data_IF_332462096404
#
_entry.id   IF_332462096404
#
_cell.length_a   1.000
_cell.length_b   1.000
_cell.length_c   1.000
_cell.angle_alpha   90.00
_cell.angle_beta   90.00
_cell.angle_gamma   90.00
#
_symmetry.space_group_name_H-M   'P 1'
#
loop_
_entity.id
_entity.type
_entity.pdbx_description
1 polymer ?
#
# COMPACT_ATOMS: atom_id res chain seq x y z
N UNK A 1 10.93 -11.57 2.20
CA UNK A 1 9.81 -10.90 2.07
C UNK A 1 10.84 -9.62 1.13
N UNK A 2 10.83 -8.68 1.83
CA UNK A 2 11.43 -7.42 1.36
C UNK A 2 13.10 -7.62 0.49
N UNK A 3 13.96 -8.26 0.92
CA UNK A 3 14.81 -8.92 -0.02
C UNK A 3 15.01 -9.48 -1.21
N UNK A 4 13.63 -10.25 -1.73
CA UNK A 4 12.96 -10.90 -2.53
C UNK A 4 12.57 -9.44 -3.66
N UNK A 5 11.45 -8.54 -2.86
CA UNK A 5 11.14 -7.71 -3.73
C UNK A 5 12.57 -6.96 -4.40
N UNK A 6 13.64 -6.68 -2.90
CA UNK A 6 14.70 -5.53 -3.75
C UNK A 6 15.06 -6.34 -4.55
N UNK A 7 15.47 -7.64 -4.60
CA UNK A 7 16.48 -8.75 -5.75
C UNK A 7 15.57 -7.95 -7.12
N UNK A 8 14.46 -8.97 -7.12
CA UNK A 8 13.72 -9.42 -8.18
C UNK A 8 13.54 -7.97 -8.91
N UNK A 9 12.87 -6.56 -8.00
CA UNK A 9 12.25 -5.51 -8.80
C UNK A 9 13.79 -4.87 -9.41
N UNK A 10 14.63 -4.90 -9.13
CA UNK A 10 16.13 -4.39 -9.89
C UNK A 10 15.95 -5.00 -11.05
N UNK A 11 15.95 -6.69 -11.08
CA UNK A 11 16.25 -6.65 -12.65
C UNK A 11 15.07 -6.68 -13.25
N UNK A 12 13.79 -6.31 -13.01
CA UNK A 12 12.43 -5.01 -14.00
C UNK A 12 13.09 -3.92 -14.07
N UNK A 13 13.35 -3.06 -13.29
CA UNK A 13 14.14 -1.87 -13.65
C UNK A 13 14.76 -1.87 -12.73
N UNK A 14 15.96 -0.87 -13.01
CA UNK A 14 17.75 -0.75 -12.94
C UNK A 14 17.90 0.30 -12.63
N UNK A 15 16.99 1.21 -10.87
CA UNK A 15 16.71 2.13 -10.32
C UNK A 15 17.43 2.16 -9.14
N UNK A 16 17.20 3.32 -8.09
CA UNK A 16 17.11 3.50 -6.94
C UNK A 16 15.74 2.58 -6.61
N UNK A 17 16.01 2.34 -5.52
CA UNK A 17 14.09 1.76 -5.00
C UNK A 17 13.55 2.93 -5.22
N UNK A 18 13.58 4.14 -4.81
CA UNK A 18 12.43 4.88 -4.67
C UNK A 18 11.74 5.31 -6.04
N UNK A 19 12.83 5.26 -7.16
CA UNK A 19 12.32 5.49 -8.70
C UNK A 19 12.04 4.19 -9.27
N UNK A 20 12.56 3.40 -8.96
CA UNK A 20 12.06 1.53 -9.14
C UNK A 20 10.63 1.50 -8.91
N UNK A 21 10.15 1.74 -7.51
CA UNK A 21 9.09 2.09 -6.41
C UNK A 21 7.87 2.26 -7.54
N UNK A 22 8.65 3.72 -7.90
CA UNK A 22 7.55 4.49 -8.73
C UNK A 22 6.87 4.27 -9.95
N UNK A 23 7.98 3.68 -10.53
CA UNK A 23 8.13 3.61 -12.26
C UNK A 23 7.26 1.87 -12.07
N UNK A 24 7.70 0.94 -11.23
CA UNK A 24 6.53 -0.32 -11.33
C UNK A 24 5.08 -0.27 -11.00
N UNK A 25 4.92 0.97 -9.85
CA UNK A 25 3.60 1.34 -9.90
C UNK A 25 2.69 1.96 -10.83
N UNK A 26 3.41 2.75 -11.42
CA UNK A 26 3.06 3.70 -12.66
C UNK A 26 3.17 3.11 -14.29
N UNK A 27 4.17 1.66 -14.09
CA UNK A 27 4.31 1.20 -15.50
C UNK A 27 3.76 -0.72 -15.58
N UNK A 28 3.66 -0.78 -14.00
CA UNK A 28 3.82 -2.42 -14.77
C UNK A 28 2.51 -2.68 -13.73
N UNK A 29 2.70 -2.65 -12.31
CA UNK A 29 1.59 -3.52 -11.33
C UNK A 29 0.00 -2.75 -11.82
N UNK A 30 -0.28 -1.94 -11.84
CA UNK A 30 -1.13 -1.40 -12.56
C UNK A 30 -1.89 -1.57 -13.42
N UNK A 31 -1.44 -1.64 -14.93
CA UNK A 31 -1.60 -2.01 -16.09
C UNK A 31 -1.53 -3.54 -15.87
N UNK A 32 -0.44 -4.52 -15.33
CA UNK A 32 -0.77 -5.97 -15.46
C UNK A 32 -2.07 -6.34 -13.87
N UNK A 33 -2.52 -5.47 -13.36
CA UNK A 33 -3.68 -6.01 -12.36
C UNK A 33 -5.19 -5.69 -13.09
N UNK A 34 -4.64 -4.79 -13.66
CA UNK A 34 -6.01 -4.21 -14.82
C UNK A 34 -6.27 -4.77 -16.07
N UNK A 35 -4.81 -5.69 -16.62
CA UNK A 35 -5.14 -6.29 -17.70
C UNK A 35 -6.18 -7.65 -17.41
N UNK A 36 -6.48 -8.25 -16.54
CA UNK A 36 -7.10 -9.30 -16.04
C UNK A 36 -7.97 -8.66 -15.00
N UNK A 37 -9.78 -8.96 -15.25
CA UNK A 37 -10.84 -8.71 -14.54
C UNK A 37 -10.88 -9.39 -13.16
N UNK A 38 -10.33 -10.84 -13.16
CA UNK A 38 -10.20 -11.69 -11.93
C UNK A 38 -9.13 -10.89 -11.28
N UNK A 39 -7.82 -10.80 -11.65
CA UNK A 39 -6.83 -10.17 -11.09
C UNK A 39 -7.59 -9.15 -10.57
N UNK A 40 -8.04 -8.01 -10.95
CA UNK A 40 -8.16 -7.07 -10.75
C UNK A 40 -8.75 -7.07 -9.52
N UNK A 41 -10.10 -7.63 -9.65
CA UNK A 41 -11.43 -8.12 -8.30
C UNK A 41 -10.44 -8.46 -7.45
N UNK A 42 -9.34 -9.44 -7.27
CA UNK A 42 -8.74 -10.37 -6.35
C UNK A 42 -7.80 -9.05 -5.55
N UNK A 43 -7.47 -8.32 -6.09
CA UNK A 43 -6.55 -7.31 -5.26
C UNK A 43 -6.99 -6.16 -5.05
N UNK A 44 -8.46 -5.76 -5.69
CA UNK A 44 -9.82 -5.10 -4.86
C UNK A 44 -10.03 -5.54 -3.85
N UNK A 45 -10.53 -7.13 -3.27
CA UNK A 45 -10.58 -8.01 -2.20
C UNK A 45 -9.24 -7.60 -1.09
N UNK A 46 -8.17 -7.81 -1.41
CA UNK A 46 -7.02 -7.87 -0.99
C UNK A 46 -6.67 -6.10 -0.08
N UNK A 47 -7.18 -4.97 -1.08
CA UNK A 47 -7.63 -3.59 -0.54
C UNK A 47 -8.26 -3.59 0.45
N UNK A 48 -9.45 -4.73 0.63
CA UNK A 48 -10.84 -4.30 1.23
C UNK A 48 -10.39 -4.96 2.40
N UNK A 49 -9.17 -5.67 2.81
CA UNK A 49 -8.63 -6.14 4.21
C UNK A 49 -7.62 -5.50 4.75
N UNK A 50 -7.31 -4.06 4.68
CA UNK A 50 -5.80 -3.07 4.62
C UNK A 50 -6.45 -2.77 6.43
N UNK A 51 -6.03 -3.64 7.53
CA UNK A 51 -6.01 -2.75 8.84
C UNK A 51 -5.77 -1.45 8.77
N UNK A 52 -6.58 -1.30 9.92
CA UNK A 52 -6.64 0.16 10.30
C UNK A 52 -5.31 1.24 10.99
N UNK A 53 -4.61 -0.03 11.54
CA UNK A 53 -3.16 0.21 12.52
C UNK A 53 -2.30 0.55 10.79
N UNK A 54 -2.57 -0.34 9.33
CA UNK A 54 -2.02 0.31 8.44
C UNK A 54 -2.22 1.70 8.35
N UNK A 55 -3.44 2.37 7.85
CA UNK A 55 -3.85 3.85 7.37
C UNK A 55 -3.72 4.45 8.68
N UNK A 56 -3.55 4.27 9.47
CA UNK A 56 -3.07 4.89 10.99
C UNK A 56 -1.69 5.24 10.69
N UNK A 57 -0.56 4.30 10.68
CA UNK A 57 0.59 4.46 10.06
C UNK A 57 0.99 4.95 9.18
N UNK A 58 -0.10 4.80 8.20
CA UNK A 58 0.19 5.28 6.63
C UNK A 58 0.34 7.15 6.97
N UNK A 59 -0.69 7.14 7.64
CA UNK A 59 -1.11 8.80 7.73
C UNK A 59 -0.22 9.42 8.66
N UNK A 60 -0.08 8.84 9.48
CA UNK A 60 1.15 9.34 10.71
C UNK A 60 3.01 9.82 9.80
N UNK A 61 3.11 9.12 8.82
CA UNK A 61 4.02 9.27 7.85
C UNK A 61 4.15 10.30 7.07
N UNK A 62 2.24 10.62 6.27
CA UNK A 62 2.49 11.36 5.44
C UNK A 62 1.80 12.80 5.30
N UNK A 63 1.24 13.01 6.83
CA UNK A 63 0.73 14.19 7.42
C UNK A 63 2.19 15.17 6.89
N UNK A 64 3.05 15.03 7.11
CA UNK A 64 4.31 15.99 7.28
C UNK A 64 4.88 16.71 5.86
N UNK A 65 4.27 17.28 5.20
CA UNK A 65 4.16 18.03 4.17
C UNK A 65 6.12 17.99 4.08
N UNK A 66 6.69 17.79 3.21
CA UNK A 66 8.11 17.15 2.92
C UNK A 66 9.16 16.45 3.42
N UNK A 67 7.81 15.38 4.53
CA UNK A 67 8.51 13.70 4.62
C UNK A 67 8.92 13.10 3.47
N UNK A 68 9.76 11.98 3.47
CA UNK A 68 10.31 11.43 2.67
C UNK A 68 8.94 10.65 2.15
N UNK A 69 8.32 10.30 3.16
CA UNK A 69 7.37 9.42 2.28
C UNK A 69 5.98 9.99 2.01
N UNK A 70 5.87 11.11 2.31
CA UNK A 70 5.26 12.27 1.07
C UNK A 70 5.66 12.41 0.24
N UNK A 71 7.03 12.96 -0.12
CA UNK A 71 7.66 12.87 -1.54
C UNK A 71 7.85 11.50 -2.13
N UNK A 72 7.85 10.59 -2.03
CA UNK A 72 8.02 8.82 -2.32
C UNK A 72 6.27 8.92 -2.98
N UNK A 73 5.35 8.96 -2.52
CA UNK A 73 4.07 8.93 -2.86
C UNK A 73 3.35 10.09 -3.84
N UNK A 74 4.12 11.67 -3.61
CA UNK A 74 3.66 12.32 -4.35
C UNK A 74 4.26 12.92 -5.89
N UNK A 75 5.38 12.48 -5.75
CA UNK A 75 6.29 13.02 -6.68
C UNK A 75 6.37 12.06 -7.88
N UNK A 76 6.38 12.11 -8.98
CA UNK A 76 6.34 11.44 -10.15
C UNK A 76 8.25 10.56 -10.34
N UNK A 77 7.84 9.68 -11.76
CA UNK A 77 9.51 8.89 -11.83
C UNK A 77 10.48 10.31 -11.94
N UNK A 78 11.75 9.87 -11.22
CA UNK A 78 12.78 10.99 -11.53
C UNK A 78 12.67 12.19 -10.51
N UNK A 79 11.87 12.33 -9.43
CA UNK A 79 11.17 13.48 -8.47
C UNK A 79 11.39 14.61 -9.06
N UNK A 80 11.20 15.11 -10.01
CA UNK A 80 11.06 16.45 -10.55
C UNK A 80 9.65 17.53 -10.34
N UNK A 81 9.11 16.37 -10.21
CA UNK A 81 7.41 17.15 -10.94
C UNK A 81 6.45 16.06 -10.20
N UNK A 82 5.20 16.89 -9.32
CA UNK A 82 4.42 16.04 -8.28
C UNK A 82 3.23 15.68 -8.99
N UNK A 83 2.81 14.98 -9.19
CA UNK A 83 1.43 13.97 -8.99
C UNK A 83 0.04 14.65 -8.21
N UNK A 84 -0.55 15.73 -9.18
CA UNK A 84 -1.43 16.60 -8.61
C UNK A 84 -2.50 15.60 -7.82
N UNK A 85 -2.95 14.51 -8.66
CA UNK A 85 -4.02 14.40 -7.94
C UNK A 85 -3.58 13.33 -5.93
N UNK A 86 -2.47 13.17 -6.05
CA UNK A 86 -2.28 12.05 -5.01
C UNK A 86 -1.33 12.99 -3.83
N UNK A 87 -1.00 14.36 -4.59
CA UNK A 87 -0.43 15.61 -4.06
C UNK A 87 -1.98 15.98 -3.17
N UNK A 88 -2.59 16.38 -3.76
CA UNK A 88 -4.20 17.23 -3.62
C UNK A 88 -5.26 16.18 -2.90
N UNK A 89 -5.09 14.89 -2.52
CA UNK A 89 -5.61 14.33 -1.61
C UNK A 89 -5.05 13.86 -0.36
N UNK A 90 -3.46 14.25 -0.70
CA UNK A 90 -2.98 14.32 1.32
C UNK A 90 -3.22 15.59 1.44
N UNK A 91 -2.87 16.47 0.81
CA UNK A 91 -2.82 18.13 1.65
C UNK A 91 -4.06 18.11 1.77
N UNK A 92 -5.42 17.84 1.38
CA UNK A 92 -6.50 17.89 1.73
C UNK A 92 -7.17 17.11 3.18
N UNK A 93 -6.72 15.87 3.00
CA UNK A 93 -7.15 15.54 4.10
C UNK A 93 -6.31 15.84 5.18
N UNK A 94 -4.83 16.37 5.32
CA UNK A 94 -4.20 16.82 6.49
C UNK A 94 -4.76 18.66 6.75
N UNK A 95 -5.30 18.80 5.50
CA UNK A 95 -6.17 20.65 6.00
C UNK A 95 -7.20 20.26 6.80
N UNK A 96 -8.26 19.11 6.79
CA UNK A 96 -9.07 18.93 7.35
C UNK A 96 -9.29 18.24 8.88
N UNK A 97 -8.13 17.32 8.60
CA UNK A 97 -7.59 16.62 10.00
C UNK A 97 -6.74 17.27 11.01
N UNK A 98 -5.67 17.79 10.34
CA UNK A 98 -4.45 18.30 11.06
C UNK A 98 -3.90 16.87 11.97
N UNK A 99 -2.59 17.17 12.50
CA UNK A 99 -2.39 16.16 13.19
C UNK A 99 -1.93 16.38 14.51
N UNK A 100 -2.68 15.64 15.51
CA UNK A 100 -2.67 16.19 17.04
C UNK A 100 -2.75 14.78 17.98
N UNK A 101 -2.20 14.45 18.79
CA UNK A 101 -2.44 13.37 19.21
C UNK A 101 -3.56 13.67 20.51
N UNK A 102 -3.13 14.64 21.30
CA UNK A 102 -4.33 14.75 22.07
C UNK A 102 -5.87 15.31 21.88
N UNK A 103 -5.98 15.18 20.73
CA UNK A 103 -7.17 15.11 20.03
C UNK A 103 -7.53 13.79 19.11
N UNK A 104 -7.24 13.00 19.16
CA UNK A 104 -6.54 11.80 18.68
C UNK A 104 -8.16 11.42 17.47
N UNK A 105 -9.26 11.24 18.63
CA UNK A 105 -10.66 11.13 18.01
C UNK A 105 -11.32 11.96 16.93
N UNK A 106 -10.76 13.50 16.89
CA UNK A 106 -11.28 14.36 15.91
C UNK A 106 -10.26 14.36 14.77
N UNK A 107 -8.68 14.00 15.33
CA UNK A 107 -7.41 14.43 14.21
C UNK A 107 -7.21 12.87 13.35
N UNK A 108 -6.28 12.49 14.52
CA UNK A 108 -5.76 11.18 13.73
C UNK A 108 -6.65 10.17 13.38
N UNK A 109 -7.42 9.60 14.13
CA UNK A 109 -8.68 8.59 13.54
C UNK A 109 -9.15 8.57 12.53
N UNK A 110 -10.06 9.75 12.71
CA UNK A 110 -11.11 9.51 11.05
C UNK A 110 -10.19 10.34 9.89
N UNK A 111 -9.28 10.85 9.91
CA UNK A 111 -7.83 11.10 9.09
C UNK A 111 -7.76 9.41 8.52
N UNK A 112 -7.04 8.62 9.67
CA UNK A 112 -6.93 6.84 9.22
C UNK A 112 -8.04 6.01 8.45
N UNK A 113 -9.50 6.36 9.32
CA UNK A 113 -10.29 6.05 8.60
C UNK A 113 -10.32 6.51 6.99
N UNK A 114 -10.73 7.39 7.04
CA UNK A 114 -10.60 8.02 5.61
C UNK A 114 -9.58 7.40 4.30
N UNK A 115 -7.70 7.71 5.09
CA UNK A 115 -7.57 6.58 3.89
C UNK A 115 -7.62 5.41 3.74
N UNK A 116 -8.32 4.57 4.77
CA UNK A 116 -9.23 3.23 4.57
C UNK A 116 -9.74 3.01 3.64
N UNK A 117 -10.72 4.29 3.84
CA UNK A 117 -12.36 4.35 2.79
C UNK A 117 -11.22 4.64 1.34
N UNK A 118 -10.67 5.33 1.20
CA UNK A 118 -9.98 5.75 -0.21
C UNK A 118 -9.17 4.57 -0.65
N UNK A 119 -8.24 3.31 -0.12
CA UNK A 119 -7.92 2.54 -0.44
C UNK A 119 -8.76 1.48 -0.76
N UNK A 120 -10.02 1.33 -0.30
CA UNK A 120 -11.42 0.19 -0.86
C UNK A 120 -12.05 1.14 -1.45
N UNK A 121 -11.77 2.37 -2.04
CA UNK A 121 -13.22 3.06 -3.09
C UNK A 121 -12.31 3.72 -3.81
N UNK A 122 -13.34 3.40 -5.44
CA UNK A 122 -12.05 4.42 -6.13
C UNK A 122 -12.44 6.07 -6.31
N UNK A 123 -13.23 6.73 -5.51
CA UNK A 123 -13.92 7.98 -5.39
C UNK A 123 -13.59 8.52 -3.69
N UNK A 124 -13.18 9.30 -3.32
CA UNK A 124 -13.21 10.10 -2.12
C UNK A 124 -13.79 11.35 -2.34
N UNK A 125 -14.56 11.59 -1.05
CA UNK A 125 -14.72 13.72 -0.75
C UNK A 125 -14.38 13.82 0.22
N UNK A 126 -13.83 15.23 0.02
CA UNK A 126 -12.99 15.90 1.41
C UNK A 126 -13.12 17.33 1.53
N UNK A 127 -14.64 17.41 1.87
CA UNK A 127 -14.52 18.79 2.39
C UNK A 127 -15.38 19.13 1.51
N UNK A 128 -16.25 18.70 0.51
CA UNK A 128 -16.57 18.81 -0.83
C UNK A 128 -15.83 18.28 -2.08
N UNK A 129 -14.67 18.25 -2.12
CA UNK A 129 -13.83 18.26 -2.85
C UNK A 129 -13.57 16.50 -3.42
N UNK A 130 -14.10 16.78 -4.72
CA UNK A 130 -13.90 14.56 -5.16
C UNK A 130 -13.07 14.36 -5.36
N UNK A 131 -12.20 13.56 -5.62
CA UNK A 131 -11.20 12.90 -5.86
C UNK A 131 -11.29 11.69 -6.37
N UNK A 132 -11.00 11.18 -7.56
CA UNK A 132 -10.88 9.98 -8.06
C UNK A 132 -9.25 9.14 -7.47
N UNK A 133 -9.71 7.46 -7.19
CA UNK A 133 -8.56 7.04 -6.59
C UNK A 133 -8.39 5.80 -8.06
N UNK A 134 -7.30 5.81 -8.29
CA UNK A 134 -6.80 4.72 -9.42
C UNK A 134 -6.60 3.61 -8.82
N UNK A 135 -6.41 2.35 -9.84
CA UNK A 135 -5.42 1.43 -8.95
C UNK A 135 -3.86 1.67 -8.72
N UNK A 136 -3.10 2.62 -10.01
CA UNK A 136 -2.38 3.34 -9.45
C UNK A 136 -1.93 3.92 -8.19
N UNK A 137 -2.78 4.98 -7.98
CA UNK A 137 -2.74 5.66 -6.68
C UNK A 137 -2.21 5.05 -5.57
N UNK A 138 -3.61 3.93 -5.22
CA UNK A 138 -3.74 3.11 -4.64
C UNK A 138 -2.31 2.04 -3.90
N UNK A 139 -1.69 2.07 -5.05
CA UNK A 139 -0.42 0.82 -5.53
C UNK A 139 0.99 1.87 -5.15
N UNK A 140 0.90 3.32 -5.03
CA UNK A 140 1.87 4.57 -4.62
C UNK A 140 1.49 4.44 -3.29
N UNK A 141 0.13 4.69 -2.72
CA UNK A 141 0.02 4.67 -0.93
C UNK A 141 0.11 3.66 -0.80
N UNK A 142 0.46 2.14 -1.03
CA UNK A 142 0.80 1.13 -0.32
C UNK A 142 2.06 0.73 -0.14
N UNK A 143 2.76 0.95 -1.41
CA UNK A 143 4.25 0.46 -1.87
C UNK A 143 4.93 1.57 -1.50
N UNK A 144 5.09 2.77 -2.28
CA UNK A 144 5.78 3.66 -1.64
C UNK A 144 5.53 4.36 -0.12
N UNK A 145 4.40 4.86 -0.24
CA UNK A 145 3.82 5.54 1.58
C UNK A 145 4.22 4.55 2.75
N UNK A 146 3.83 3.52 2.32
CA UNK A 146 3.42 2.79 3.47
C UNK A 146 4.55 1.60 3.62
N UNK A 147 4.43 0.43 2.59
CA UNK A 147 5.01 -0.91 2.90
C UNK A 147 6.83 -0.39 2.53
N UNK A 148 7.31 0.63 1.91
CA UNK A 148 8.99 1.14 1.49
C UNK A 148 8.85 1.73 2.95
N UNK A 149 8.06 2.62 3.58
CA UNK A 149 8.60 3.49 5.20
C UNK A 149 8.47 2.26 6.05
N UNK A 150 7.71 1.13 5.99
CA UNK A 150 8.16 0.31 6.71
C UNK A 150 8.89 -0.41 6.93
N UNK A 151 9.60 -0.56 5.38
CA UNK A 151 11.03 -1.48 5.47
C UNK A 151 12.46 -0.06 6.19
N UNK A 152 12.22 0.95 5.86
CA UNK A 152 13.17 1.99 6.42
C UNK A 152 12.96 1.90 7.99
N UNK A 153 12.03 2.00 8.41
CA UNK A 153 11.90 2.24 10.03
C UNK A 153 12.81 0.36 10.32
N UNK A 154 12.25 -0.29 9.67
CA UNK A 154 12.77 -1.70 10.54
C UNK A 154 14.58 -1.77 9.99
N UNK A 155 14.58 -1.35 9.34
CA UNK A 155 15.89 -1.52 8.84
C UNK A 155 16.70 -0.43 10.00
N UNK A 156 16.54 0.34 9.53
CA UNK A 156 17.26 1.55 10.82
C UNK A 156 17.14 1.40 12.13
N UNK A 157 16.69 0.46 12.65
CA UNK A 157 16.26 -0.02 13.96
C UNK A 157 15.34 1.14 14.81
N UNK A 158 14.77 1.81 13.88
CA UNK A 158 14.10 3.16 14.56
C UNK A 158 12.66 2.47 15.22
N UNK A 159 12.15 1.50 14.44
CA UNK A 159 11.20 0.30 15.19
C UNK A 159 12.15 -1.32 15.67
N UNK A 160 12.07 -1.15 17.09
CA UNK A 160 12.08 -2.28 17.87
C UNK A 160 11.24 -3.12 17.15
N UNK A 161 11.02 -4.78 17.00
CA UNK A 161 11.17 -5.90 16.30
C UNK A 161 9.34 -5.92 16.57
N UNK A 162 9.02 -5.08 15.77
CA UNK A 162 7.60 -5.09 16.08
C UNK A 162 6.67 -6.44 16.22
N UNK A 163 7.12 -8.00 15.89
CA UNK A 163 7.12 -9.28 16.92
C UNK A 163 7.54 -9.35 18.13
N UNK A 164 8.70 -8.41 18.71
CA UNK A 164 9.46 -8.72 20.08
C UNK A 164 9.42 -7.55 20.95
N UNK A 165 7.94 -7.13 21.30
CA UNK A 165 7.84 -6.25 22.58
C UNK A 165 6.71 -6.68 23.15
N UNK A 166 6.67 -6.40 24.71
CA UNK A 166 5.76 -6.67 24.86
C UNK A 166 3.97 -6.16 24.44
N UNK A 167 4.22 -5.01 24.22
CA UNK A 167 2.85 -4.32 23.03
C UNK A 167 2.50 -4.76 21.94
N UNK A 168 3.28 -6.12 21.47
CA UNK A 168 3.08 -6.77 20.16
C UNK A 168 1.72 -7.33 20.82
N UNK A 169 0.72 -7.16 19.53
CA UNK A 169 -0.83 -7.72 19.57
C UNK A 169 -1.48 -8.36 18.72
N UNK A 170 -2.56 -8.98 18.24
CA UNK A 170 -3.02 -9.84 17.18
C UNK A 170 -3.34 -8.33 16.13
N UNK A 171 -3.76 -6.98 16.12
CA UNK A 171 -3.51 -6.13 15.09
C UNK A 171 -1.66 -5.52 14.59
N UNK A 172 -1.47 -5.97 15.51
CA UNK A 172 0.15 -6.04 15.14
C UNK A 172 0.70 -7.00 14.20
N UNK A 173 0.12 -8.61 14.31
CA UNK A 173 0.41 -9.09 13.52
C UNK A 173 -0.53 -9.34 12.38
N UNK A 174 -1.43 -8.50 12.11
CA UNK A 174 -2.32 -8.43 11.23
C UNK A 174 -1.55 -7.31 9.93
N UNK A 175 -1.01 -6.61 10.46
CA UNK A 175 -0.66 -5.18 10.35
C UNK A 175 1.09 -6.07 9.02
N UNK A 176 1.79 -6.69 9.78
CA UNK A 176 2.66 -7.35 9.50
C UNK A 176 2.71 -8.50 8.20
N UNK A 177 0.94 -9.37 8.63
CA UNK A 177 0.84 -10.06 7.95
C UNK A 177 0.29 -9.39 6.62
N UNK A 178 -0.64 -8.35 6.51
CA UNK A 178 -0.99 -7.83 5.14
C UNK A 178 -0.06 -7.28 4.64
N UNK A 179 1.34 -6.83 5.16
CA UNK A 179 2.63 -6.17 4.06
C UNK A 179 3.19 -7.14 3.10
N UNK A 180 2.84 -8.52 4.50
CA UNK A 180 3.97 -9.54 3.69
C UNK A 180 2.86 -10.18 2.62
N UNK A 181 1.83 -9.87 2.64
CA UNK A 181 0.60 -10.73 1.60
C UNK A 181 0.86 -10.13 0.26
N UNK A 182 0.56 -8.66 0.38
CA UNK A 182 0.30 -7.41 -0.57
C UNK A 182 1.72 -7.58 -1.40
N UNK A 183 3.09 -7.59 -0.40
CA UNK A 183 4.26 -7.43 -1.38
C UNK A 183 4.47 -8.66 -1.91
N UNK A 184 4.13 -9.96 -1.28
CA UNK A 184 4.23 -11.35 -1.93
C UNK A 184 3.55 -11.36 -3.32
N UNK A 185 2.12 -11.24 -3.53
CA UNK A 185 1.70 -10.88 -4.87
C UNK A 185 2.02 -10.02 -5.85
N UNK A 186 2.52 -8.73 -5.08
CA UNK A 186 3.62 -8.16 -5.97
C UNK A 186 4.59 -8.23 -6.86
N UNK A 187 5.01 -9.01 -5.73
CA UNK A 187 6.13 -9.85 -6.80
C UNK A 187 5.86 -11.02 -7.57
N UNK A 188 5.24 -11.87 -7.01
CA UNK A 188 4.69 -12.83 -7.97
C UNK A 188 3.78 -11.99 -9.60
N UNK A 189 2.69 -10.98 -9.05
CA UNK A 189 2.90 -10.51 -10.55
C UNK A 189 3.81 -10.33 -11.54
N UNK A 190 4.93 -9.69 -11.03
CA UNK A 190 5.69 -9.08 -11.86
C UNK A 190 6.67 -10.45 -12.31
N UNK A 191 7.25 -11.48 -11.55
CA UNK A 191 7.73 -12.92 -11.93
C UNK A 191 6.87 -13.62 -13.29
N UNK A 192 5.41 -13.30 -13.04
CA UNK A 192 4.82 -14.02 -14.26
C UNK A 192 4.66 -12.68 -15.46
N UNK A 193 4.87 -11.65 -15.22
CA UNK A 193 5.05 -10.70 -16.60
C UNK A 193 6.57 -11.18 -16.89
N UNK A 194 7.35 -10.88 -16.22
CA UNK A 194 9.25 -11.53 -16.86
C UNK A 194 9.13 -13.05 -17.19
N UNK A 195 8.25 -13.47 -16.78
CA UNK A 195 8.66 -15.07 -17.24
C UNK A 195 7.68 -15.64 -17.89
N UNK A 196 6.65 -14.67 -18.79
CA UNK A 196 5.00 -14.81 -19.31
C UNK A 196 5.48 -16.17 -20.52
N UNK A 197 6.29 -16.70 -20.89
CA UNK A 197 6.37 -17.57 -21.99
C UNK A 197 6.67 -19.10 -20.87
N UNK A 198 6.84 -19.28 -19.54
CA UNK A 198 7.36 -20.61 -19.34
C UNK A 198 5.94 -20.31 -18.25
N UNK A 199 4.73 -19.58 -18.43
CA UNK A 199 3.61 -20.10 -17.82
C UNK A 199 2.52 -20.31 -18.44
N UNK A 200 1.39 -20.68 -18.55
CA UNK A 200 0.25 -21.31 -19.07
C UNK A 200 -0.37 -19.67 -19.18
N UNK A 201 -1.46 -19.61 -20.59
CA UNK A 201 -2.28 -18.10 -20.76
C UNK A 201 -3.29 -17.83 -19.73
N UNK A 202 -3.51 -18.67 -18.50
CA UNK A 202 -4.94 -18.88 -17.65
C UNK A 202 -3.84 -17.98 -15.92
N UNK A 203 -2.86 -17.60 -15.97
CA UNK A 203 -1.79 -17.88 -15.03
C UNK A 203 -1.75 -16.37 -13.87
N UNK A 204 -2.80 -15.09 -14.40
CA UNK A 204 -3.41 -14.39 -13.67
C UNK A 204 -4.97 -14.95 -12.84
N UNK A 205 -5.77 -15.82 -13.83
CA UNK A 205 -6.65 -16.57 -13.21
C UNK A 205 -6.06 -17.24 -11.82
N UNK A 206 -5.57 -18.35 -12.11
CA UNK A 206 -5.08 -19.28 -11.20
C UNK A 206 -4.00 -18.12 -9.89
N UNK A 207 -3.73 -17.11 -9.82
CA UNK A 207 -3.23 -16.13 -8.90
C UNK A 207 -4.17 -15.33 -8.51
N UNK A 208 -5.47 -15.31 -9.21
CA UNK A 208 -6.85 -14.41 -8.60
C UNK A 208 -7.17 -15.71 -7.62
N UNK A 209 -7.48 -16.74 -8.27
CA UNK A 209 -8.04 -17.67 -7.10
C UNK A 209 -7.17 -17.91 -5.32
N UNK A 210 -5.43 -17.76 -5.88
CA UNK A 210 -4.87 -17.87 -4.98
C UNK A 210 -4.94 -16.81 -4.08
N UNK A 211 -5.27 -15.93 -4.35
CA UNK A 211 -5.44 -14.69 -3.63
C UNK A 211 -6.66 -14.79 -2.68
N UNK A 212 -7.70 -14.83 -3.38
CA UNK A 212 -9.12 -15.23 -2.61
C UNK A 212 -8.43 -15.97 -1.27
N UNK A 213 -8.37 -17.27 -1.65
CA UNK A 213 -8.27 -18.55 -0.92
C UNK A 213 -7.04 -17.23 0.56
N UNK A 214 -6.05 -16.88 0.33
CA UNK A 214 -5.42 -16.53 0.96
C UNK A 214 -6.33 -14.35 2.05
N UNK A 215 -7.31 -14.63 1.13
CA UNK A 215 -8.00 -13.51 1.60
C UNK A 215 -8.95 -14.07 2.82
N UNK A 216 -9.60 -15.14 1.96
CA UNK A 216 -10.43 -15.56 3.29
C UNK A 216 -9.51 -16.44 4.42
N UNK A 217 -8.05 -16.66 4.49
CA UNK A 217 -7.64 -17.13 5.52
C UNK A 217 -6.99 -15.92 6.46
N UNK A 218 -7.14 -15.25 5.80
CA UNK A 218 -6.33 -13.56 6.64
C UNK A 218 -7.63 -13.20 7.68
N UNK A 219 -8.88 -13.29 6.77
CA UNK A 219 -10.26 -13.19 7.73
C UNK A 219 -10.37 -14.34 8.67
N UNK A 220 -10.13 -15.43 8.93
CA UNK A 220 -10.18 -16.32 9.68
C UNK A 220 -9.34 -16.10 10.82
N UNK A 221 -8.14 -15.50 10.58
CA UNK A 221 -6.66 -15.59 11.61
C UNK A 221 -7.23 -14.15 11.72
N UNK A 222 -7.20 -12.99 11.01
CA UNK A 222 -6.70 -11.43 11.87
C UNK A 222 -8.55 -10.67 11.87
N UNK A 223 -10.18 -11.02 11.47
CA UNK A 223 -11.26 -10.48 10.67
C UNK A 223 -11.48 -9.76 12.14
N UNK A 224 -11.29 -10.20 13.45
CA UNK A 224 -11.58 -9.29 14.28
C UNK A 224 -11.13 -8.03 14.35
N UNK A 225 -9.49 -8.38 14.19
CA UNK A 225 -8.34 -7.34 14.47
C UNK A 225 -7.93 -6.04 13.09
N UNK A 226 -9.00 -6.72 12.03
CA UNK A 226 -9.03 -5.81 10.53
C UNK A 226 -8.82 -4.45 11.38
N UNK A 227 -10.40 -3.91 11.93
CA UNK A 227 -11.56 -2.88 11.96
C UNK A 227 -10.81 -1.63 13.24
N UNK A 228 -10.17 -2.49 14.06
CA UNK A 228 -9.56 -2.33 15.40
C UNK A 228 -8.09 -1.55 15.15
#
# INVERSE_FOLDING_TARGET
>A
MFKAYDAFSKIVYSGNITDRNRWLCDNKWALLIESSSKLNDAIKLLLKLIPMKTCQYLYTRLYERNSKAYTRVTKLIGGGIDNANRKNIIDSIENKYGYDYNIYSTSIRPASALYKFMLQNEEIDVDGSKYSVSMCDKLHFIVSGYIYTLRNDTMHGNNISITKSSKTNMSTYANNYYSFLFMYYLVIILMLDKYSSDYNMNKYEELAENIKQNVELYKELFGNHIGR
#
